data_IF_092770736453
#
_entry.id   IF_092770736453
#
_cell.length_a   1.000
_cell.length_b   1.000
_cell.length_c   1.000
_cell.angle_alpha   90.00
_cell.angle_beta   90.00
_cell.angle_gamma   90.00
#
_symmetry.space_group_name_H-M   'P 1'
#
loop_
_entity.id
_entity.type
_entity.pdbx_description
1 polymer ?
#
# COMPACT_ATOMS: atom_id res chain seq x y z
N UNK A 1 -61.33 44.78 -12.01
CA UNK A 1 -60.66 45.00 -10.66
C UNK A 1 -60.03 43.24 -10.47
N UNK A 2 -61.55 42.38 -10.17
CA UNK A 2 -61.45 40.64 -9.96
C UNK A 2 -60.46 40.18 -10.73
N UNK A 3 -60.28 40.52 -12.36
CA UNK A 3 -59.68 39.50 -13.51
C UNK A 3 -58.04 39.90 -13.11
N UNK A 4 -58.14 41.57 -13.45
CA UNK A 4 -56.67 42.09 -12.70
C UNK A 4 -56.08 41.94 -11.70
N UNK A 5 -56.36 41.34 -11.00
CA UNK A 5 -55.98 40.71 -9.16
C UNK A 5 -55.59 39.53 -9.76
N UNK A 6 -56.03 38.38 -10.29
CA UNK A 6 -56.01 36.98 -10.61
C UNK A 6 -55.07 37.51 -11.31
N UNK A 7 -54.38 38.30 -12.54
CA UNK A 7 -53.71 37.89 -13.12
C UNK A 7 -52.16 38.19 -12.42
N UNK A 8 -52.05 39.25 -11.65
CA UNK A 8 -50.83 39.68 -10.68
C UNK A 8 -50.55 38.19 -9.61
N UNK A 9 -51.49 37.72 -9.06
CA UNK A 9 -51.62 36.42 -7.94
C UNK A 9 -50.79 35.26 -9.33
N UNK A 10 -51.18 34.99 -10.14
CA UNK A 10 -51.05 34.12 -11.31
C UNK A 10 -49.62 34.22 -11.79
N UNK A 11 -49.24 35.77 -11.90
CA UNK A 11 -47.67 36.18 -12.31
C UNK A 11 -46.98 36.12 -11.47
N UNK A 12 -46.98 36.11 -9.89
CA UNK A 12 -46.51 36.16 -8.92
C UNK A 12 -46.57 34.62 -9.00
N UNK A 13 -47.15 33.85 -8.65
CA UNK A 13 -46.98 32.57 -8.81
C UNK A 13 -45.64 31.82 -9.84
N UNK A 14 -46.17 32.20 -10.79
CA UNK A 14 -45.08 31.78 -12.22
C UNK A 14 -43.34 32.16 -11.58
N UNK A 15 -43.29 33.86 -10.88
CA UNK A 15 -42.09 34.16 -10.85
C UNK A 15 -41.54 33.20 -9.70
N UNK A 16 -42.24 33.00 -8.80
CA UNK A 16 -41.77 32.20 -7.37
C UNK A 16 -41.31 30.84 -7.77
N UNK A 17 -42.07 29.72 -8.91
CA UNK A 17 -41.68 28.84 -9.63
C UNK A 17 -40.75 28.98 -10.38
N UNK A 18 -40.60 30.32 -11.15
CA UNK A 18 -39.40 30.20 -11.53
C UNK A 18 -38.32 30.20 -11.04
N UNK A 19 -37.99 31.15 -9.93
CA UNK A 19 -36.95 31.41 -8.56
C UNK A 19 -36.32 30.10 -8.23
N UNK A 20 -37.42 29.14 -7.62
CA UNK A 20 -37.08 27.98 -7.31
C UNK A 20 -36.41 27.08 -8.10
N UNK A 21 -37.01 26.95 -9.39
CA UNK A 21 -35.88 25.95 -10.38
C UNK A 21 -35.07 26.71 -11.10
N UNK A 22 -34.55 28.00 -10.74
CA UNK A 22 -33.24 28.54 -11.48
C UNK A 22 -32.40 28.62 -9.99
N UNK A 23 -32.76 28.75 -9.48
CA UNK A 23 -31.91 28.41 -8.11
C UNK A 23 -31.84 26.66 -7.68
N UNK A 24 -32.59 25.74 -8.07
CA UNK A 24 -32.26 24.39 -7.92
C UNK A 24 -31.02 23.92 -8.76
N UNK A 25 -31.44 24.41 -10.46
CA UNK A 25 -30.30 25.00 -11.18
C UNK A 25 -29.15 25.21 -10.83
N UNK A 26 -29.06 25.87 -10.02
CA UNK A 26 -27.73 26.73 -9.95
C UNK A 26 -26.77 26.13 -9.02
N UNK A 27 -27.45 25.72 -7.95
CA UNK A 27 -26.93 24.94 -6.52
C UNK A 27 -26.67 23.69 -7.28
N UNK A 28 -27.51 23.22 -8.15
CA UNK A 28 -26.73 21.53 -8.97
C UNK A 28 -26.04 21.86 -9.79
N UNK A 29 -25.47 22.83 -10.72
CA UNK A 29 -24.05 23.21 -10.89
C UNK A 29 -23.07 23.73 -9.99
N UNK A 30 -23.26 24.08 -8.82
CA UNK A 30 -22.29 24.63 -8.12
C UNK A 30 -21.62 22.80 -7.49
N UNK A 31 -22.93 22.45 -7.03
CA UNK A 31 -22.75 20.85 -6.67
C UNK A 31 -21.06 20.15 -7.24
N UNK A 32 -22.12 19.76 -9.00
CA UNK A 32 -21.48 19.47 -9.78
C UNK A 32 -19.47 20.04 -9.98
N UNK A 33 -19.71 21.13 -9.92
CA UNK A 33 -18.33 22.55 -9.87
C UNK A 33 -17.27 21.85 -8.49
N UNK A 34 -17.89 21.79 -7.84
CA UNK A 34 -17.36 21.56 -6.46
C UNK A 34 -16.72 19.58 -5.96
N UNK A 35 -17.63 18.66 -6.73
CA UNK A 35 -17.08 17.51 -6.79
C UNK A 35 -16.42 17.33 -8.15
N UNK A 36 -15.78 17.93 -9.12
CA UNK A 36 -15.31 18.05 -9.74
C UNK A 36 -13.31 18.62 -9.25
N UNK A 37 -13.90 19.21 -8.72
CA UNK A 37 -12.61 20.06 -8.26
C UNK A 37 -12.16 19.43 -6.99
N UNK A 38 -13.03 18.67 -5.90
CA UNK A 38 -12.45 17.72 -5.27
C UNK A 38 -11.82 16.27 -5.66
N UNK A 39 -12.57 16.14 -6.84
CA UNK A 39 -11.49 14.99 -7.74
C UNK A 39 -10.69 15.03 -8.29
N UNK A 40 -10.11 16.28 -8.59
CA UNK A 40 -8.79 16.81 -9.32
C UNK A 40 -7.98 16.76 -7.78
N UNK A 41 -8.24 17.54 -7.15
CA UNK A 41 -7.31 17.18 -6.00
C UNK A 41 -6.95 16.35 -5.32
N UNK A 42 -8.01 15.26 -4.88
CA UNK A 42 -7.82 13.81 -4.44
C UNK A 42 -6.99 13.25 -5.38
N UNK A 43 -7.17 13.28 -7.46
CA UNK A 43 -6.54 12.50 -8.05
C UNK A 43 -4.68 13.02 -8.33
N UNK A 44 -4.72 14.58 -7.90
CA UNK A 44 -3.26 14.39 -7.53
C UNK A 44 -2.40 14.10 -6.76
N UNK A 45 -3.41 14.10 -5.51
CA UNK A 45 -2.23 13.82 -4.43
C UNK A 45 -2.53 12.18 -3.96
N UNK A 46 -3.16 11.43 -4.85
CA UNK A 46 -3.46 10.19 -5.36
C UNK A 46 -1.57 10.05 -6.07
N UNK A 47 -1.82 10.86 -7.24
CA UNK A 47 -0.34 10.62 -8.02
C UNK A 47 1.15 10.99 -7.14
N UNK A 48 0.52 12.12 -6.44
CA UNK A 48 1.95 12.05 -5.61
C UNK A 48 2.47 11.07 -5.04
N UNK A 49 1.10 10.42 -3.63
CA UNK A 49 1.49 9.46 -2.88
C UNK A 49 2.03 7.97 -3.79
N UNK A 50 1.58 7.64 -4.74
CA UNK A 50 1.96 6.69 -5.86
C UNK A 50 3.13 6.71 -6.12
N UNK A 51 3.66 8.11 -6.42
CA UNK A 51 5.00 8.61 -6.90
C UNK A 51 6.38 8.06 -5.60
N UNK A 52 5.42 8.60 -4.35
CA UNK A 52 6.61 8.42 -3.28
C UNK A 52 6.78 7.35 -2.69
N UNK A 53 5.78 6.24 -3.40
CA UNK A 53 5.89 4.40 -3.04
C UNK A 53 6.71 4.49 -4.06
N UNK A 54 6.74 4.68 -5.20
CA UNK A 54 7.82 4.24 -6.46
C UNK A 54 9.00 4.33 -5.87
N UNK A 55 9.78 5.30 -5.50
CA UNK A 55 10.80 5.89 -5.51
C UNK A 55 11.16 5.44 -4.04
N UNK A 56 10.64 4.74 -3.53
CA UNK A 56 11.15 4.15 -1.92
C UNK A 56 12.05 2.92 -2.69
N UNK A 57 12.80 2.70 -2.21
CA UNK A 57 14.52 1.79 -2.45
C UNK A 57 13.53 0.41 -3.07
N UNK A 58 13.91 -0.52 -4.24
CA UNK A 58 13.86 -1.40 -4.51
C UNK A 58 14.41 -2.59 -4.19
N UNK A 59 14.74 -3.13 -2.47
CA UNK A 59 15.67 -3.73 -1.97
C UNK A 59 14.93 -5.39 -2.52
N UNK A 60 13.90 -5.67 -2.88
CA UNK A 60 13.76 -7.06 -3.18
C UNK A 60 14.63 -7.78 -4.75
N UNK A 61 15.59 -6.84 -5.21
CA UNK A 61 16.66 -8.00 -6.46
C UNK A 61 17.55 -8.35 -5.62
N UNK A 62 17.54 -9.77 -6.55
CA UNK A 62 18.35 -11.33 -6.13
C UNK A 62 19.60 -10.01 -5.69
N UNK A 63 20.19 -9.21 -6.41
CA UNK A 63 21.34 -8.41 -6.18
C UNK A 63 21.56 -8.37 -4.80
N UNK A 64 20.34 -7.67 -4.11
CA UNK A 64 20.30 -6.96 -2.66
C UNK A 64 20.34 -8.67 -1.64
N UNK A 65 20.06 -9.35 -2.15
CA UNK A 65 20.22 -10.62 -1.11
C UNK A 65 21.59 -11.28 -1.24
N UNK A 66 22.29 -10.95 -2.43
CA UNK A 66 23.75 -11.36 -2.67
C UNK A 66 24.86 -10.94 -1.87
N UNK A 67 24.39 -9.48 -2.22
CA UNK A 67 25.51 -8.64 -1.37
C UNK A 67 24.93 -8.50 0.18
N UNK A 68 23.79 -8.94 1.04
CA UNK A 68 23.57 -9.30 2.15
C UNK A 68 24.46 -10.75 3.11
N UNK A 69 24.42 -11.78 1.69
CA UNK A 69 25.29 -12.58 1.78
C UNK A 69 26.70 -12.93 1.73
N UNK A 70 27.28 -11.79 1.86
CA UNK A 70 28.69 -11.45 1.49
C UNK A 70 29.27 -10.11 2.77
N UNK A 71 28.48 -9.71 2.81
CA UNK A 71 28.87 -8.24 4.16
C UNK A 71 28.17 -8.11 5.48
N UNK A 72 29.02 -7.28 6.31
CA UNK A 72 27.96 -7.41 7.62
C UNK A 72 26.74 -7.05 7.32
N UNK A 73 25.70 -7.91 7.55
CA UNK A 73 24.20 -7.70 7.67
C UNK A 73 23.10 -6.24 8.25
N UNK A 74 24.49 -5.47 9.46
CA UNK A 74 23.60 -4.70 10.79
C UNK A 74 23.63 -3.52 9.24
N UNK A 75 23.95 -3.02 8.24
CA UNK A 75 23.37 -1.80 7.59
C UNK A 75 22.09 -2.10 6.71
N UNK A 76 22.57 -3.43 5.90
CA UNK A 76 21.72 -3.77 5.13
C UNK A 76 20.03 -3.87 5.85
N UNK A 77 20.19 -4.14 7.33
CA UNK A 77 19.39 -4.79 7.84
C UNK A 77 18.27 -3.36 8.65
N UNK A 78 19.10 -2.46 9.12
CA UNK A 78 18.91 -0.79 9.30
C UNK A 78 18.21 -0.18 8.44
N UNK A 79 19.08 -0.55 7.18
CA UNK A 79 18.07 -0.04 5.45
C UNK A 79 16.51 -0.56 5.34
N UNK A 80 16.39 -1.84 5.90
CA UNK A 80 15.16 -2.68 5.42
C UNK A 80 13.84 -2.12 6.84
N UNK A 81 15.08 -1.62 7.43
CA UNK A 81 13.85 -1.33 8.94
C UNK A 81 13.38 0.47 8.38
N UNK A 82 14.69 1.20 7.93
CA UNK A 82 13.86 2.20 7.70
C UNK A 82 13.11 2.38 6.61
N UNK A 83 13.36 1.68 5.88
CA UNK A 83 12.52 1.74 4.17
C UNK A 83 10.99 0.94 5.11
N UNK A 84 11.10 0.08 5.86
CA UNK A 84 9.61 -0.42 6.56
C UNK A 84 8.68 0.90 7.21
N UNK A 85 9.73 1.79 7.82
CA UNK A 85 9.26 2.92 8.73
C UNK A 85 8.55 3.96 7.42
N UNK A 86 8.77 3.95 6.70
CA UNK A 86 8.59 5.01 5.39
C UNK A 86 7.56 4.38 5.11
N UNK A 87 7.27 2.85 4.50
CA UNK A 87 6.34 1.88 3.93
C UNK A 87 5.22 2.51 4.99
N UNK A 88 4.93 1.97 6.28
CA UNK A 88 4.16 2.52 7.19
C UNK A 88 3.72 4.00 7.24
N UNK A 89 4.08 5.11 6.92
CA UNK A 89 3.73 6.07 7.21
C UNK A 89 3.21 6.63 5.90
N UNK A 90 3.61 6.25 4.91
CA UNK A 90 2.78 6.44 3.60
C UNK A 90 1.98 5.78 3.68
N UNK A 91 1.65 4.50 4.06
CA UNK A 91 0.66 3.25 4.25
C UNK A 91 -0.55 4.43 4.79
N UNK A 92 -0.28 4.96 5.86
CA UNK A 92 -1.16 5.52 6.66
C UNK A 92 -2.01 7.01 5.74
N UNK A 93 -0.83 7.99 5.08
CA UNK A 93 -1.22 8.83 4.12
C UNK A 93 -2.26 8.07 3.11
N UNK A 94 -1.73 6.96 2.79
CA UNK A 94 -2.75 6.22 1.70
C UNK A 94 -4.55 5.74 2.55
N UNK A 95 -4.71 5.23 3.93
CA UNK A 95 -5.62 4.90 4.31
C UNK A 95 -5.94 6.10 4.39
N UNK A 96 -6.05 7.75 4.56
CA UNK A 96 -6.22 8.70 4.77
C UNK A 96 -7.19 9.04 3.75
N UNK A 97 -5.87 8.94 2.39
CA UNK A 97 -6.50 9.58 1.37
C UNK A 97 -7.92 8.48 0.31
N UNK A 98 -7.64 6.91 0.64
CA UNK A 98 -8.52 5.95 0.37
C UNK A 98 -9.95 6.41 1.01
N UNK A 99 -9.94 6.99 2.23
CA UNK A 99 -11.42 7.43 3.15
C UNK A 99 -11.39 8.68 2.34
N UNK A 100 -10.70 9.81 2.34
CA UNK A 100 -11.34 10.89 0.82
C UNK A 100 -12.12 10.42 -0.12
N UNK A 101 -11.34 9.50 -0.55
CA UNK A 101 -11.98 9.45 -2.08
C UNK A 101 -13.52 8.55 -1.79
N UNK A 102 -13.38 7.38 -1.66
CA UNK A 102 -14.38 6.83 -0.52
C UNK A 102 -15.78 7.74 0.06
N UNK A 103 -15.44 8.73 0.53
CA UNK A 103 -16.64 9.63 0.72
C UNK A 103 -17.06 10.89 -0.55
N UNK A 104 -16.14 10.71 -1.64
CA UNK A 104 -16.17 11.51 -3.03
C UNK A 104 -17.45 10.53 -3.51
N UNK A 105 -16.56 9.61 -3.91
CA UNK A 105 -17.73 8.82 -4.55
C UNK A 105 -19.15 8.72 -4.29
N UNK A 106 -19.08 8.27 -3.02
CA UNK A 106 -20.69 8.66 -2.15
C UNK A 106 -21.20 9.46 -2.52
N UNK A 107 -20.70 10.95 -2.57
CA UNK A 107 -21.17 12.17 -3.10
C UNK A 107 -21.35 12.37 -4.36
N UNK A 108 -20.38 11.78 -5.56
CA UNK A 108 -21.07 11.69 -6.29
C UNK A 108 -22.13 10.58 -6.92
N UNK A 109 -22.39 9.59 -5.85
CA UNK A 109 -23.56 8.42 -6.45
C UNK A 109 -24.95 9.46 -5.69
N UNK A 110 -24.61 10.04 -4.84
CA UNK A 110 -26.05 10.99 -4.14
C UNK A 110 -26.04 12.44 -5.27
N UNK A 111 -25.26 12.90 -5.47
CA UNK A 111 -25.30 13.57 -7.07
C UNK A 111 -26.08 12.61 -8.44
N UNK A 112 -25.88 11.76 -8.64
CA UNK A 112 -26.37 11.17 -9.73
C UNK A 112 -28.09 10.57 -9.56
N UNK A 113 -28.31 10.29 -7.88
CA UNK A 113 -29.44 9.91 -7.45
C UNK A 113 -30.48 10.93 -7.15
N UNK A 114 -29.42 12.19 -7.04
CA UNK A 114 -31.07 13.39 -6.68
C UNK A 114 -30.77 13.78 -8.88
N UNK A 115 -29.99 14.08 -9.30
CA UNK A 115 -30.61 14.13 -10.69
C UNK A 115 -31.47 13.62 -11.50
N UNK A 116 -31.12 12.35 -11.23
CA UNK A 116 -32.47 10.90 -11.58
C UNK A 116 -33.74 11.27 -11.52
N UNK A 117 -34.00 11.81 -10.30
CA UNK A 117 -35.03 12.35 -9.42
C UNK A 117 -35.87 12.78 -9.87
N UNK A 118 -34.75 14.18 -10.19
CA UNK A 118 -35.87 15.56 -10.87
C UNK A 118 -36.15 15.30 -12.22
N UNK A 119 -36.22 14.26 -12.83
CA UNK A 119 -36.05 14.21 -14.39
C UNK A 119 -35.10 15.01 -15.30
N UNK A 120 -34.14 15.58 -14.49
CA UNK A 120 -33.53 17.14 -15.01
C UNK A 120 -32.59 16.45 -16.26
N UNK A 121 -32.22 16.85 -17.32
CA UNK A 121 -31.59 16.41 -17.97
C UNK A 121 -30.35 15.98 -17.86
N UNK A 122 -29.61 14.33 -18.21
CA UNK A 122 -28.80 13.84 -17.98
C UNK A 122 -27.14 14.68 -17.83
N UNK A 123 -27.59 16.02 -18.03
CA UNK A 123 -26.53 16.67 -17.66
C UNK A 123 -25.12 16.25 -16.40
N UNK A 124 -24.32 15.83 -16.70
CA UNK A 124 -23.57 15.40 -15.57
C UNK A 124 -23.43 13.49 -15.13
N UNK A 125 -24.48 13.54 -15.60
CA UNK A 125 -24.37 12.22 -15.11
C UNK A 125 -23.37 11.18 -15.87
N UNK A 126 -23.09 11.07 -16.96
CA UNK A 126 -22.14 11.02 -17.82
C UNK A 126 -20.27 11.31 -17.59
N UNK A 127 -20.41 12.16 -16.41
CA UNK A 127 -19.18 12.85 -16.07
C UNK A 127 -19.04 12.66 -14.56
N UNK A 128 -19.77 12.52 -14.08
CA UNK A 128 -19.68 11.48 -12.46
C UNK A 128 -19.44 10.30 -12.73
N UNK A 129 -19.97 9.43 -13.30
CA UNK A 129 -20.28 8.16 -13.33
C UNK A 129 -18.81 7.66 -13.38
N UNK A 130 -17.81 8.11 -14.52
CA UNK A 130 -16.44 7.59 -14.99
C UNK A 130 -15.51 8.05 -13.65
N UNK A 131 -15.60 9.31 -13.00
CA UNK A 131 -14.84 9.91 -12.39
C UNK A 131 -15.09 8.92 -10.72
N UNK A 132 -15.98 8.16 -10.33
CA UNK A 132 -16.43 7.42 -8.97
C UNK A 132 -15.48 6.31 -9.48
N UNK A 133 -16.18 5.89 -11.21
CA UNK A 133 -15.26 4.31 -11.25
C UNK A 133 -13.60 4.82 -11.09
N UNK A 134 -13.18 5.97 -11.70
CA UNK A 134 -11.69 5.62 -11.46
C UNK A 134 -11.12 6.13 -9.99
N UNK A 135 -11.97 6.46 -9.07
CA UNK A 135 -11.82 6.81 -7.58
C UNK A 135 -11.56 5.72 -6.90
N UNK A 136 -12.25 4.51 -7.28
CA UNK A 136 -12.19 3.43 -7.19
C UNK A 136 -11.08 2.89 -7.49
N UNK A 137 -10.49 2.60 -8.75
CA UNK A 137 -9.49 2.15 -9.54
C UNK A 137 -8.16 2.59 -8.75
N UNK A 138 -8.05 3.92 -8.49
CA UNK A 138 -7.21 4.80 -8.13
C UNK A 138 -6.88 3.71 -6.43
N UNK A 139 -7.72 3.96 -5.49
CA UNK A 139 -8.08 3.30 -4.30
C UNK A 139 -7.62 1.80 -4.44
N UNK A 140 -7.90 0.70 -5.55
CA UNK A 140 -7.52 -0.23 -5.34
C UNK A 140 -6.41 -0.34 -5.80
N UNK A 141 -5.75 0.02 -6.73
CA UNK A 141 -3.96 0.31 -7.32
C UNK A 141 -3.26 0.86 -6.08
N UNK A 142 -3.78 1.82 -5.27
CA UNK A 142 -2.79 2.59 -4.19
C UNK A 142 -2.52 1.31 -3.36
N UNK A 143 -3.74 0.66 -2.98
CA UNK A 143 -3.64 -0.56 -2.06
C UNK A 143 -2.96 -1.40 -2.17
N UNK A 144 -2.73 -2.00 -3.53
CA UNK A 144 -2.15 -3.16 -3.59
C UNK A 144 -0.44 -2.82 -3.92
N UNK A 145 -0.20 -1.81 -4.51
CA UNK A 145 0.92 -1.27 -4.38
C UNK A 145 2.06 -1.36 -2.61
N UNK A 146 1.22 -0.51 -1.99
CA UNK A 146 1.53 -0.52 -0.41
C UNK A 146 2.01 -1.62 -0.08
N UNK A 147 0.45 -2.49 -0.19
CA UNK A 147 0.81 -4.13 0.75
C UNK A 147 2.28 -4.62 -0.39
N UNK A 148 2.14 -4.86 -1.54
CA UNK A 148 2.79 -5.55 -2.57
C UNK A 148 4.37 -5.41 -1.83
N UNK A 149 4.87 -3.78 -1.85
CA UNK A 149 6.14 -3.35 -1.02
C UNK A 149 6.22 -3.80 0.18
N UNK A 150 4.98 -3.41 1.39
CA UNK A 150 5.48 -3.96 2.81
C UNK A 150 5.70 -5.45 2.65
N UNK A 151 4.45 -6.21 1.96
CA UNK A 151 4.82 -7.52 2.06
C UNK A 151 6.49 -8.09 1.85
N UNK A 152 7.04 -7.68 0.70
CA UNK A 152 8.33 -7.82 -0.06
C UNK A 152 9.48 -7.42 0.73
N UNK A 153 9.43 -6.09 1.72
CA UNK A 153 10.38 -5.80 2.68
C UNK A 153 10.35 -6.77 3.71
N UNK A 154 9.45 -7.30 4.42
CA UNK A 154 9.20 -7.95 5.45
C UNK A 154 9.39 -9.53 5.25
N UNK A 155 9.52 -9.38 4.03
CA UNK A 155 9.82 -11.02 3.36
C UNK A 155 11.52 -11.46 3.79
N UNK A 156 11.86 -10.16 3.13
CA UNK A 156 13.57 -9.36 3.15
C UNK A 156 13.96 -9.38 4.54
N UNK A 157 13.45 -8.83 5.12
CA UNK A 157 13.74 -8.86 6.63
C UNK A 157 13.79 -9.98 7.55
N UNK A 158 12.96 -11.46 7.04
CA UNK A 158 12.37 -12.27 7.83
C UNK A 158 13.89 -13.15 6.65
N UNK A 159 14.65 -12.77 5.82
CA UNK A 159 15.74 -13.64 5.20
C UNK A 159 16.91 -13.16 5.69
N UNK A 160 16.74 -11.93 5.87
CA UNK A 160 18.30 -11.65 6.65
C UNK A 160 18.18 -12.27 8.09
N UNK A 161 17.03 -12.13 9.00
CA UNK A 161 17.10 -12.15 10.58
C UNK A 161 17.64 -13.97 10.53
N UNK A 162 17.14 -14.84 8.97
CA UNK A 162 17.65 -15.88 9.32
C UNK A 162 18.98 -15.88 9.13
N UNK A 163 19.69 -15.07 7.79
CA UNK A 163 21.03 -15.35 7.71
C UNK A 163 21.79 -14.84 8.28
N UNK A 164 21.75 -13.98 9.43
CA UNK A 164 22.54 -14.14 10.71
C UNK A 164 22.10 -14.92 11.96
N UNK A 165 21.19 -15.63 11.76
CA UNK A 165 21.38 -16.71 12.97
C UNK A 165 21.92 -17.85 12.38
N UNK A 166 22.43 -17.95 10.82
CA UNK A 166 23.30 -18.73 10.15
C UNK A 166 24.52 -19.04 10.35
N UNK A 167 24.95 -17.22 10.01
CA UNK A 167 26.02 -17.16 10.37
C UNK A 167 27.05 -17.14 11.72
N UNK A 168 25.56 -16.88 12.71
CA UNK A 168 26.61 -16.92 13.92
C UNK A 168 26.77 -18.33 13.99
N UNK A 169 25.49 -19.64 13.64
CA UNK A 169 26.08 -20.82 13.78
C UNK A 169 27.69 -20.73 13.12
N UNK A 170 28.02 -20.74 11.97
CA UNK A 170 28.85 -20.79 11.79
C UNK A 170 30.18 -20.53 12.10
N UNK A 171 30.27 -19.19 12.71
CA UNK A 171 31.27 -18.70 13.37
C UNK A 171 31.28 -19.27 14.57
N UNK A 172 30.55 -19.43 15.50
CA UNK A 172 30.91 -20.60 16.35
C UNK A 172 31.43 -22.00 16.44
N UNK A 173 30.57 -22.60 15.14
CA UNK A 173 31.62 -23.67 14.65
C UNK A 173 33.08 -23.70 14.36
N UNK A 174 33.18 -22.61 13.25
CA UNK A 174 34.76 -22.16 12.71
C UNK A 174 35.21 -22.28 14.30
N UNK A 175 35.32 -21.23 15.35
CA UNK A 175 35.75 -21.13 16.74
C UNK A 175 35.90 -22.45 16.98
N UNK A 176 35.10 -23.01 17.44
CA UNK A 176 35.14 -24.66 17.76
C UNK A 176 36.10 -25.47 17.48
N UNK A 177 35.90 -25.51 15.88
CA UNK A 177 37.37 -26.21 15.63
C UNK A 177 38.50 -25.58 15.56
N UNK A 178 38.63 -24.21 15.44
CA UNK A 178 40.08 -23.73 15.84
C UNK A 178 40.71 -24.08 17.06
N UNK A 179 39.44 -24.24 18.25
CA UNK A 179 39.64 -24.09 19.66
C UNK A 179 40.28 -26.17 20.08
N UNK A 180 39.91 -26.55 18.85
CA UNK A 180 40.87 -28.27 19.03
C UNK A 180 42.22 -28.43 18.42
N UNK A 181 43.22 -28.86 19.26
CA UNK A 181 44.50 -29.13 19.04
C UNK A 181 44.37 -30.29 18.65
N UNK A 182 45.47 -30.42 17.34
CA UNK A 182 46.01 -31.89 16.97
C UNK A 182 45.85 -33.11 17.49
N UNK A 183 46.57 -32.89 18.52
CA UNK A 183 46.53 -34.02 19.98
C UNK A 183 45.80 -33.66 21.40
N UNK A 184 44.70 -34.60 21.35
CA UNK A 184 43.83 -34.50 22.96
C UNK A 184 44.17 -36.15 23.21
N UNK A 185 44.30 -36.35 24.51
CA UNK A 185 44.01 -36.90 25.48
C UNK A 185 42.76 -38.24 25.07
N UNK A 186 42.14 -39.15 25.08
CA UNK A 186 41.30 -39.82 25.18
C UNK A 186 39.87 -39.27 25.62
N UNK A 187 40.24 -38.73 27.14
CA UNK A 187 38.96 -37.96 27.57
C UNK A 187 38.45 -36.87 27.32
N UNK A 188 39.70 -35.99 26.78
CA UNK A 188 39.75 -34.77 25.96
C UNK A 188 38.67 -34.75 24.96
N UNK A 189 39.23 -35.77 23.70
CA UNK A 189 38.58 -36.08 22.57
C UNK A 189 37.20 -36.48 22.66
N UNK A 190 36.53 -37.36 23.46
CA UNK A 190 35.02 -37.58 23.72
C UNK A 190 34.34 -36.25 24.39
N UNK A 191 35.00 -35.51 25.45
CA UNK A 191 34.54 -34.49 25.63
C UNK A 191 34.14 -33.71 23.89
N UNK A 192 35.03 -33.28 23.48
CA UNK A 192 34.81 -32.55 22.07
C UNK A 192 33.63 -33.21 21.45
N UNK A 193 34.09 -34.23 21.28
CA UNK A 193 33.03 -35.25 20.50
C UNK A 193 31.51 -35.00 20.56
N UNK A 194 31.41 -35.31 22.18
CA UNK A 194 30.00 -34.98 22.53
C UNK A 194 29.77 -33.16 22.65
N UNK A 195 30.29 -32.24 22.32
CA UNK A 195 30.03 -30.93 21.63
C UNK A 195 30.04 -30.60 20.75
N UNK A 196 30.64 -31.60 19.77
CA UNK A 196 30.22 -31.30 18.36
C UNK A 196 29.12 -31.73 17.92
N UNK A 197 28.58 -33.09 18.44
CA UNK A 197 27.47 -33.44 18.33
C UNK A 197 26.30 -32.67 19.26
N UNK A 198 26.60 -31.95 19.95
CA UNK A 198 25.24 -30.94 20.41
C UNK A 198 25.26 -29.73 19.63
N UNK A 199 26.23 -29.06 18.79
CA UNK A 199 26.45 -28.25 17.99
C UNK A 199 25.75 -28.52 17.03
N UNK A 200 25.94 -29.57 16.37
CA UNK A 200 25.14 -30.06 14.99
C UNK A 200 23.72 -30.15 15.17
N UNK A 201 23.60 -30.70 16.34
CA UNK A 201 21.87 -30.61 17.54
C UNK A 201 21.18 -29.53 16.98
N UNK A 202 21.80 -28.32 17.24
CA UNK A 202 21.33 -27.22 17.25
C UNK A 202 21.04 -26.55 15.74
N UNK A 203 21.50 -27.22 14.77
CA UNK A 203 20.48 -27.24 13.34
C UNK A 203 19.84 -27.60 13.08
N UNK A 204 19.42 -28.46 13.72
CA UNK A 204 18.04 -29.12 13.61
C UNK A 204 16.65 -27.58 14.03
N UNK A 205 17.28 -26.96 14.51
CA UNK A 205 16.47 -25.71 15.23
C UNK A 205 16.18 -24.27 14.25
N UNK A 206 16.99 -24.24 13.24
CA UNK A 206 17.49 -23.24 12.25
C UNK A 206 16.26 -23.74 11.31
N UNK A 207 15.77 -24.80 11.15
CA UNK A 207 14.98 -24.72 9.77
C UNK A 207 15.54 -24.51 8.72
N UNK A 208 16.03 -24.75 7.81
CA UNK A 208 16.64 -24.17 6.51
C UNK A 208 15.56 -24.51 5.66
N UNK A 209 14.63 -25.63 5.77
CA UNK A 209 13.75 -26.00 4.62
C UNK A 209 12.48 -24.80 4.03
N UNK A 210 12.66 -23.87 5.19
CA UNK A 210 11.63 -22.66 5.01
C UNK A 210 12.04 -21.80 3.72
N UNK A 211 13.45 -21.57 3.69
CA UNK A 211 14.29 -20.68 2.71
C UNK A 211 14.17 -21.19 1.54
N UNK A 212 13.96 -22.30 1.14
CA UNK A 212 13.55 -22.67 -0.25
C UNK A 212 12.30 -22.57 -0.89
N UNK A 213 11.26 -22.58 0.09
CA UNK A 213 9.97 -22.27 -0.40
C UNK A 213 9.78 -21.15 -0.68
N UNK A 214 10.68 -20.05 -0.30
CA UNK A 214 10.22 -18.52 -0.49
C UNK A 214 11.02 -17.78 -1.43
N UNK A 215 11.88 -18.81 -2.10
CA UNK A 215 12.47 -18.60 -2.97
C UNK A 215 12.26 -18.75 -4.90
N UNK A 216 11.25 -19.49 -4.89
CA UNK A 216 10.28 -19.38 -6.15
C UNK A 216 10.33 -17.97 -6.62
N UNK A 217 10.83 -17.61 -7.57
CA UNK A 217 10.82 -15.93 -7.78
C UNK A 217 9.26 -16.77 -8.74
N UNK A 218 8.25 -15.87 -8.66
CA UNK A 218 7.56 -15.73 -9.61
C UNK A 218 7.92 -14.82 -10.43
N UNK A 219 8.38 -15.19 -11.45
CA UNK A 219 8.59 -14.32 -13.21
C UNK A 219 8.67 -13.58 -13.27
N UNK A 220 9.03 -12.48 -12.46
CA UNK A 220 8.69 -10.50 -13.05
C UNK A 220 7.85 -10.90 -14.24
N UNK A 221 6.80 -10.40 -13.92
CA UNK A 221 5.85 -10.19 -15.07
C UNK A 221 6.29 -9.15 -15.47
N UNK A 222 7.15 -9.05 -16.63
CA UNK A 222 7.29 -8.25 -17.55
C UNK A 222 6.11 -7.38 -18.39
N UNK A 223 5.16 -6.67 -18.02
CA UNK A 223 4.57 -5.96 -18.66
C UNK A 223 5.35 -5.14 -19.94
N UNK A 224 4.86 -5.79 -21.07
CA UNK A 224 4.98 -5.24 -21.99
C UNK A 224 3.92 -3.85 -22.23
#
# INVERSE_FOLDING_TARGET
ISSALTHVDNSESVLLQFWILHESRLNRCLALRRFEQRFKEIQSSFTQLYNDIIQLPDLNTSLHLFECCRTDNSNTREEIDQTLIQVDDLSERAQTMISHATLLANEGLGLIMEQQKQKSMAYGIDSIEPKCQELNEMKKKLTEQVDEKRNNLQLLRTYIDKLELINDWCTRGKDMLAMHPIHLSNDKAIRSLSELEHFLGDLSTINLDELQHSLTPEPLRVRF
#
